data_IF_730301224297
#
_entry.id   IF_730301224297
#
_cell.length_a   1.000
_cell.length_b   1.000
_cell.length_c   1.000
_cell.angle_alpha   90.00
_cell.angle_beta   90.00
_cell.angle_gamma   90.00
#
_symmetry.space_group_name_H-M   'P 1'
#
loop_
_entity.id
_entity.type
_entity.pdbx_description
1 polymer ?
#
# COMPACT_ATOMS: atom_id res chain seq x y z
N UNK A 1 15.93 -30.87 -29.86
CA UNK A 1 16.72 -30.02 -30.34
C UNK A 1 16.06 -28.66 -30.08
N UNK A 2 14.81 -27.79 -30.55
CA UNK A 2 13.85 -27.14 -30.26
C UNK A 2 13.53 -26.62 -29.12
N UNK A 3 13.85 -27.26 -27.85
CA UNK A 3 13.76 -26.56 -26.73
C UNK A 3 14.87 -25.81 -26.34
N UNK A 4 16.01 -26.23 -26.03
CA UNK A 4 17.56 -26.00 -26.11
C UNK A 4 17.26 -24.71 -26.53
N UNK A 5 17.44 -24.48 -27.74
CA UNK A 5 17.64 -23.66 -28.76
C UNK A 5 16.64 -21.87 -28.18
N UNK A 6 15.93 -22.46 -27.66
CA UNK A 6 14.85 -21.33 -27.27
C UNK A 6 15.00 -20.54 -25.93
N UNK A 7 15.43 -21.57 -24.82
CA UNK A 7 16.16 -21.18 -23.96
C UNK A 7 17.45 -20.42 -24.08
N UNK A 8 18.46 -20.64 -25.09
CA UNK A 8 19.93 -19.70 -25.53
C UNK A 8 19.17 -18.42 -25.75
N UNK A 9 18.27 -18.34 -26.57
CA UNK A 9 17.75 -17.30 -27.30
C UNK A 9 17.12 -16.15 -25.73
N UNK A 10 16.25 -16.89 -25.23
CA UNK A 10 15.63 -16.12 -23.76
C UNK A 10 17.08 -15.73 -23.02
N UNK A 11 18.14 -16.03 -22.77
CA UNK A 11 19.16 -15.62 -22.24
C UNK A 11 19.98 -14.55 -22.91
N UNK A 12 20.61 -14.50 -23.77
CA UNK A 12 20.84 -13.96 -25.21
C UNK A 12 20.01 -12.43 -24.84
N UNK A 13 19.10 -12.45 -25.34
CA UNK A 13 17.47 -11.38 -25.16
C UNK A 13 18.00 -10.86 -23.49
N UNK A 14 17.59 -11.23 -22.46
CA UNK A 14 17.78 -10.77 -21.09
C UNK A 14 19.17 -10.34 -21.07
N UNK A 15 20.33 -10.45 -21.28
CA UNK A 15 21.86 -9.96 -21.23
C UNK A 15 21.82 -8.83 -22.22
N UNK A 16 21.04 -8.57 -23.50
CA UNK A 16 21.15 -7.50 -24.37
C UNK A 16 19.99 -6.24 -23.57
N UNK A 17 19.16 -6.94 -22.73
CA UNK A 17 18.08 -5.82 -22.08
C UNK A 17 18.84 -5.40 -20.98
N UNK A 18 19.56 -5.79 -20.13
CA UNK A 18 20.26 -5.76 -18.95
C UNK A 18 21.03 -4.57 -19.38
N UNK A 19 21.76 -4.77 -20.56
CA UNK A 19 23.15 -3.81 -20.80
C UNK A 19 22.60 -2.57 -21.53
N UNK A 20 21.34 -2.48 -21.91
CA UNK A 20 20.30 -0.94 -22.42
C UNK A 20 20.00 -0.36 -21.23
N UNK A 21 20.13 -1.54 -20.00
CA UNK A 21 19.33 -0.13 -19.01
C UNK A 21 20.02 0.12 -18.03
N UNK A 22 21.53 -0.28 -18.57
CA UNK A 22 22.77 0.44 -17.73
C UNK A 22 23.57 1.81 -18.14
N UNK A 23 22.94 2.12 -20.01
CA UNK A 23 23.41 2.90 -20.31
C UNK A 23 22.53 4.31 -19.98
N UNK A 24 21.22 4.21 -19.65
CA UNK A 24 20.48 5.64 -19.85
C UNK A 24 20.74 6.71 -18.31
N UNK A 25 21.44 6.19 -17.03
CA UNK A 25 21.65 6.73 -16.38
C UNK A 25 22.34 7.79 -16.11
N UNK A 26 23.00 8.74 -16.82
CA UNK A 26 23.40 10.19 -16.55
C UNK A 26 22.35 11.58 -17.25
N UNK A 27 21.86 12.40 -16.46
CA UNK A 27 22.57 13.75 -16.39
C UNK A 27 21.41 14.47 -15.75
N UNK A 28 21.29 14.88 -14.36
CA UNK A 28 20.89 16.20 -13.98
C UNK A 28 21.11 16.87 -13.18
N UNK A 29 22.42 18.09 -13.55
CA UNK A 29 23.29 19.29 -12.89
C UNK A 29 22.05 20.13 -11.73
N UNK A 30 22.97 20.51 -10.27
CA UNK A 30 22.11 21.08 -9.40
C UNK A 30 21.89 22.83 -9.86
N UNK A 31 20.62 22.97 -9.48
CA UNK A 31 19.83 24.46 -9.57
C UNK A 31 20.27 24.82 -8.93
N UNK A 32 20.91 26.29 -8.81
CA UNK A 32 21.14 27.48 -7.75
C UNK A 32 20.11 27.63 -6.86
N UNK A 33 20.68 27.65 -5.80
CA UNK A 33 19.69 28.10 -4.23
C UNK A 33 19.09 29.22 -4.73
N UNK A 34 17.63 29.47 -4.10
CA UNK A 34 17.07 30.94 -4.25
C UNK A 34 17.56 31.34 -2.57
N UNK A 35 18.45 32.48 -2.69
CA UNK A 35 18.81 33.50 -1.71
C UNK A 35 17.63 33.78 -0.59
N UNK A 36 17.65 33.47 0.63
CA UNK A 36 17.07 34.42 1.92
C UNK A 36 16.61 35.35 1.72
N UNK A 37 15.58 36.47 1.04
CA UNK A 37 15.81 37.96 1.75
C UNK A 37 14.28 37.90 2.83
N UNK A 38 14.95 38.12 3.89
CA UNK A 38 14.73 38.77 5.19
C UNK A 38 14.01 39.81 4.72
N UNK A 39 12.57 39.53 5.43
CA UNK A 39 11.40 40.62 5.99
C UNK A 39 10.70 40.47 6.81
N UNK A 40 11.86 41.16 8.19
CA UNK A 40 11.10 41.16 9.48
C UNK A 40 10.40 42.41 9.47
N UNK A 41 8.87 42.54 9.53
CA UNK A 41 7.94 43.38 10.44
C UNK A 41 7.02 42.80 11.30
N UNK A 42 7.55 42.95 12.71
CA UNK A 42 6.96 42.50 14.00
C UNK A 42 5.58 43.47 13.83
N UNK A 43 4.61 42.71 14.57
CA UNK A 43 2.92 43.22 14.99
C UNK A 43 2.96 41.89 15.92
N UNK A 44 3.07 42.51 17.03
CA UNK A 44 2.10 41.71 18.18
C UNK A 44 0.62 41.74 18.43
N UNK A 45 -0.32 40.99 18.55
CA UNK A 45 -1.09 41.01 19.41
C UNK A 45 -1.50 39.23 19.54
N UNK A 46 -1.24 38.37 20.12
CA UNK A 46 -1.80 37.49 20.90
C UNK A 46 -3.26 37.64 20.98
N UNK A 47 -4.37 36.50 21.07
CA UNK A 47 -5.27 35.37 21.26
C UNK A 47 -4.34 34.40 21.71
N UNK A 48 -4.39 34.05 23.22
CA UNK A 48 -3.83 32.62 23.71
C UNK A 48 -5.01 32.00 23.12
N UNK A 49 -5.55 31.11 22.25
CA UNK A 49 -5.97 29.66 22.33
C UNK A 49 -5.44 28.89 22.84
N UNK A 50 -5.38 28.60 23.94
CA UNK A 50 -5.15 27.08 24.06
C UNK A 50 -5.50 25.91 23.59
N UNK A 51 -5.21 25.55 22.40
CA UNK A 51 -5.65 24.17 21.70
C UNK A 51 -4.47 23.13 22.24
N UNK A 52 -5.21 22.89 23.07
CA UNK A 52 -4.44 21.28 23.50
C UNK A 52 -4.28 20.34 22.14
N UNK A 53 -3.63 20.14 21.66
CA UNK A 53 -3.69 19.41 20.62
C UNK A 53 -3.77 17.86 21.07
N UNK A 54 -5.02 17.71 20.82
CA UNK A 54 -5.72 16.02 21.00
C UNK A 54 -5.03 15.22 20.15
N UNK A 55 -4.50 14.25 21.10
CA UNK A 55 -4.04 13.21 19.98
C UNK A 55 -4.83 12.78 18.75
N UNK A 56 -4.12 12.32 18.09
CA UNK A 56 -4.34 12.07 16.71
C UNK A 56 -5.88 10.63 17.10
N UNK A 57 -6.44 10.91 16.20
CA UNK A 57 -7.70 9.91 16.44
C UNK A 57 -6.95 8.83 15.45
N UNK A 58 -7.24 7.55 15.80
CA UNK A 58 -6.41 6.37 15.34
C UNK A 58 -7.44 6.46 13.80
N UNK A 59 -7.31 6.91 12.64
CA UNK A 59 -7.96 7.05 11.53
C UNK A 59 -7.76 5.63 10.36
N UNK A 60 -8.56 5.55 9.32
CA UNK A 60 -8.55 4.97 8.54
C UNK A 60 -7.85 4.46 7.50
N UNK A 61 -7.06 4.00 7.05
CA UNK A 61 -6.29 4.02 6.18
C UNK A 61 -6.85 4.10 4.53
N UNK A 62 -6.24 4.71 3.95
CA UNK A 62 -7.02 5.04 2.53
C UNK A 62 -6.24 5.57 1.21
N UNK A 63 -6.33 4.83 0.57
CA UNK A 63 -5.46 4.00 -0.72
C UNK A 63 -5.19 5.32 -1.52
N UNK A 64 -4.43 5.23 -2.66
CA UNK A 64 -3.47 6.92 -3.32
C UNK A 64 -4.64 7.61 -4.24
N UNK A 65 -5.69 7.25 -4.61
CA UNK A 65 -6.40 7.59 -5.38
C UNK A 65 -7.88 7.60 -4.75
N UNK A 66 -8.06 7.37 -3.53
CA UNK A 66 -9.55 7.09 -2.48
C UNK A 66 -10.54 5.98 -2.88
N UNK A 67 -9.66 4.87 -3.85
CA UNK A 67 -10.79 4.42 -4.40
C UNK A 67 -11.28 3.06 -3.09
N UNK A 68 -9.89 2.86 -2.55
CA UNK A 68 -10.26 1.50 -1.49
C UNK A 68 -9.53 2.45 -0.22
N UNK A 69 -10.71 2.22 0.88
CA UNK A 69 -10.60 2.35 2.33
C UNK A 69 -10.48 1.37 3.30
N UNK A 70 -9.58 1.12 4.19
CA UNK A 70 -10.06 0.25 5.68
C UNK A 70 -9.78 0.62 6.71
N UNK A 71 -11.03 0.44 7.12
CA UNK A 71 -11.45 0.79 8.44
C UNK A 71 -10.89 -0.33 9.60
N UNK A 72 -10.63 -1.64 9.11
CA UNK A 72 -9.77 -1.81 10.05
C UNK A 72 -9.29 -3.14 9.55
N UNK A 73 -8.03 -3.74 10.28
CA UNK A 73 -7.80 -2.98 11.36
C UNK A 73 -7.58 -1.75 10.69
N UNK A 74 -7.36 -1.05 12.05
CA UNK A 74 -6.01 0.49 12.24
C UNK A 74 -5.02 0.37 11.85
N UNK A 75 -3.89 1.34 11.77
CA UNK A 75 -2.53 1.32 11.64
C UNK A 75 -2.15 0.83 12.92
N UNK A 76 -1.04 0.02 12.76
CA UNK A 76 -0.10 -0.35 14.10
C UNK A 76 -1.09 -0.74 14.89
N UNK A 77 -2.13 -1.53 14.53
CA UNK A 77 -2.93 -2.11 15.71
C UNK A 77 -2.46 -3.68 16.14
N UNK A 78 -2.00 -3.98 17.00
CA UNK A 78 -2.34 -5.28 17.32
C UNK A 78 -3.23 -6.41 16.96
N UNK A 79 -3.55 -7.57 16.28
CA UNK A 79 -3.91 -8.00 15.82
C UNK A 79 -3.65 -9.94 15.55
N UNK A 80 -4.28 -10.96 16.18
CA UNK A 80 -4.81 -12.19 16.18
C UNK A 80 -5.55 -12.81 14.88
N UNK A 81 -5.57 -14.18 14.56
CA UNK A 81 -6.40 -14.45 13.87
C UNK A 81 -7.36 -15.19 14.79
N UNK A 82 -8.47 -15.40 13.81
CA UNK A 82 -9.32 -14.77 13.23
C UNK A 82 -9.09 -13.32 13.07
N UNK A 83 -9.18 -12.62 12.06
CA UNK A 83 -8.83 -11.11 11.73
C UNK A 83 -10.09 -10.50 10.95
N UNK A 84 -10.78 -9.46 11.25
CA UNK A 84 -11.52 -9.15 10.71
C UNK A 84 -10.82 -7.80 9.36
N UNK A 85 -11.25 -8.04 8.37
CA UNK A 85 -10.76 -7.11 7.61
C UNK A 85 -11.81 -5.87 7.16
N UNK A 86 -12.06 -4.60 7.02
CA UNK A 86 -13.41 -4.14 6.95
C UNK A 86 -13.12 -2.67 6.36
N UNK A 87 -13.97 -2.71 4.83
CA UNK A 87 -13.80 -0.98 4.40
C UNK A 87 -14.55 -0.73 3.56
N UNK A 88 -14.19 -0.20 3.09
CA UNK A 88 -14.92 0.44 1.57
C UNK A 88 -14.39 0.92 0.20
N UNK A 89 -15.17 0.41 -1.19
CA UNK A 89 -14.29 0.27 -1.88
C UNK A 89 -15.22 0.79 -3.23
N UNK A 90 -14.85 1.52 -4.05
CA UNK A 90 -15.42 1.99 -5.51
C UNK A 90 -14.16 0.91 -6.31
N UNK A 91 -14.57 0.16 -7.04
CA UNK A 91 -13.17 -0.67 -7.63
C UNK A 91 -14.26 -1.73 -8.98
N UNK A 92 -13.38 -1.87 -9.92
CA UNK A 92 -14.18 -2.63 -11.24
C UNK A 92 -14.73 -3.88 -10.96
N UNK A 93 -15.92 -4.00 -11.05
CA UNK A 93 -16.77 -4.80 -10.45
C UNK A 93 -17.02 -5.40 -9.46
N UNK A 94 -16.23 -4.64 -8.47
CA UNK A 94 -16.77 -4.49 -6.83
C UNK A 94 -15.46 -5.52 -6.39
N UNK A 95 -14.72 -5.84 -7.80
CA UNK A 95 -13.46 -7.22 -7.31
C UNK A 95 -12.42 -6.53 -5.96
N UNK A 96 -12.14 -7.16 -5.56
CA UNK A 96 -10.73 -6.70 -4.19
C UNK A 96 -10.39 -8.30 -4.21
N UNK A 97 -8.75 -8.21 -4.25
CA UNK A 97 -7.76 -8.87 -3.69
C UNK A 97 -7.27 -8.78 -2.07
N UNK A 98 -7.18 -9.20 -1.44
CA UNK A 98 -6.47 -9.49 -0.26
C UNK A 98 -5.07 -10.04 0.34
N UNK A 99 -4.41 -9.07 1.15
CA UNK A 99 -3.41 -10.25 1.35
C UNK A 99 -3.01 -9.74 2.94
N UNK A 100 -2.26 -10.84 3.77
CA UNK A 100 -1.88 -10.75 4.81
C UNK A 100 -0.10 -10.80 4.87
N UNK A 101 0.67 -10.17 4.90
CA UNK A 101 1.85 -10.30 4.90
C UNK A 101 2.81 -10.21 5.90
N UNK A 102 3.95 -10.85 5.95
CA UNK A 102 5.30 -10.07 7.08
C UNK A 102 5.96 -9.25 6.45
N UNK A 103 7.17 -8.88 7.40
CA UNK A 103 7.66 -7.73 6.68
C UNK A 103 8.63 -8.64 5.85
N UNK A 104 8.99 -9.35 5.77
CA UNK A 104 9.92 -10.26 4.36
C UNK A 104 8.70 -9.92 2.77
N UNK A 105 7.35 -9.41 3.05
CA UNK A 105 6.32 -9.74 1.95
C UNK A 105 5.86 -10.79 1.35
N UNK A 106 6.19 -11.88 2.17
CA UNK A 106 5.67 -13.01 2.50
C UNK A 106 4.60 -13.42 2.57
N UNK A 107 3.27 -14.00 2.03
CA UNK A 107 1.89 -13.91 2.24
C UNK A 107 1.34 -15.27 3.18
N UNK A 108 0.73 -14.69 4.33
CA UNK A 108 0.81 -15.64 5.52
C UNK A 108 -0.88 -16.16 5.48
N UNK A 109 -1.61 -15.17 4.50
CA UNK A 109 -3.24 -15.36 3.85
C UNK A 109 -3.44 -14.58 2.79
N UNK A 110 -4.18 -14.90 1.89
CA UNK A 110 -4.50 -14.28 1.12
C UNK A 110 -5.71 -14.42 0.52
N UNK A 111 -6.26 -13.68 -0.60
CA UNK A 111 -7.79 -14.09 -1.03
C UNK A 111 -8.34 -13.25 -2.30
N UNK A 112 -9.79 -13.35 -2.40
CA UNK A 112 -10.74 -12.32 -2.97
C UNK A 112 -11.77 -12.61 -2.48
N UNK A 113 -12.41 -10.39 -2.89
CA UNK A 113 -13.91 -10.48 -1.85
C UNK A 113 -14.64 -9.75 -2.89
N UNK A 114 -15.59 -9.60 -2.82
CA UNK A 114 -16.31 -8.89 -3.65
C UNK A 114 -17.44 -7.55 -2.42
N UNK A 115 -16.84 -6.19 -2.74
CA UNK A 115 -17.44 -5.10 -2.13
C UNK A 115 -19.39 -4.97 -2.35
N UNK A 116 -20.30 -4.38 -1.45
CA UNK A 116 -21.12 -4.63 -2.06
C UNK A 116 -21.95 -3.86 -3.43
N UNK A 117 -21.26 -2.95 -3.69
CA UNK A 117 -21.23 -2.56 -4.96
C UNK A 117 -20.20 -2.15 -5.91
N UNK A 118 -20.01 -1.76 -6.83
CA UNK A 118 -18.35 -2.05 -7.89
C UNK A 118 -18.54 -0.73 -8.42
N UNK A 119 -17.41 0.42 -8.86
CA UNK A 119 -17.37 1.22 -9.36
C UNK A 119 -18.86 1.65 -10.66
N UNK A 120 -18.94 3.16 -11.03
CA UNK A 120 -19.00 4.15 -10.17
C UNK A 120 -19.19 3.76 -8.86
N UNK A 121 -20.04 3.34 -8.07
CA UNK A 121 -20.74 3.38 -7.04
C UNK A 121 -19.84 2.77 -5.52
N UNK A 122 -19.70 3.07 -5.07
CA UNK A 122 -18.75 2.73 -3.86
C UNK A 122 -19.59 1.74 -2.03
N UNK A 123 -19.02 0.59 -2.33
CA UNK A 123 -19.64 -0.34 -1.82
C UNK A 123 -18.51 -0.64 -0.28
N UNK A 124 -19.09 -1.48 0.47
CA UNK A 124 -18.61 -2.22 1.53
C UNK A 124 -17.90 -3.25 1.83
N UNK A 125 -17.48 -3.57 2.34
CA UNK A 125 -16.48 -5.11 2.26
C UNK A 125 -16.15 -5.44 3.56
N UNK A 126 -16.27 -6.74 3.57
CA UNK A 126 -15.83 -7.84 5.22
C UNK A 126 -15.14 -8.77 4.54
N UNK A 127 -14.15 -9.14 5.41
CA UNK A 127 -13.30 -10.41 5.29
C UNK A 127 -12.91 -10.70 6.60
N UNK A 128 -13.20 -12.08 6.72
CA UNK A 128 -13.04 -12.69 7.99
C UNK A 128 -11.67 -13.53 7.45
N UNK A 129 -10.36 -13.30 7.99
CA UNK A 129 -9.23 -13.98 7.64
C UNK A 129 -8.43 -14.50 8.69
N UNK A 130 -8.79 -16.06 8.82
CA UNK A 130 -7.71 -17.23 8.99
C UNK A 130 -6.06 -16.86 8.50
N UNK A 131 -5.04 -16.94 9.58
CA UNK A 131 -3.60 -17.07 9.07
C UNK A 131 -3.42 -17.89 10.35
N UNK A 132 -1.69 -17.98 9.91
CA UNK A 132 -1.29 -19.49 11.17
C UNK A 132 -0.68 -18.64 11.65
N UNK A 133 -0.71 -18.33 13.31
CA UNK A 133 -0.26 -17.98 14.23
C UNK A 133 1.62 -17.34 14.39
N UNK A 134 2.11 -16.25 14.19
CA UNK A 134 3.68 -16.26 14.14
C UNK A 134 4.37 -17.03 15.12
N UNK A 135 5.38 -17.58 15.25
CA UNK A 135 5.92 -17.97 16.35
C UNK A 135 6.57 -16.54 17.67
N UNK A 136 6.53 -15.87 16.91
CA UNK A 136 6.39 -14.06 17.97
C UNK A 136 5.69 -13.29 17.28
N UNK A 137 5.60 -12.14 18.06
CA UNK A 137 5.01 -11.09 17.83
C UNK A 137 5.82 -10.20 16.83
N UNK A 138 5.38 -10.19 15.49
CA UNK A 138 5.86 -9.86 14.34
C UNK A 138 5.28 -8.64 12.99
N UNK A 139 6.50 -7.71 12.66
CA UNK A 139 5.24 -6.53 12.13
C UNK A 139 4.89 -6.97 10.53
N UNK A 140 3.74 -6.81 10.40
CA UNK A 140 3.36 -7.01 9.40
C UNK A 140 2.30 -5.77 8.51
N UNK A 141 1.71 -6.23 7.15
CA UNK A 141 1.02 -5.70 6.95
C UNK A 141 -0.14 -5.91 6.20
N UNK A 142 -1.79 -5.63 6.56
CA UNK A 142 -3.25 -6.02 5.69
C UNK A 142 -2.87 -5.69 4.17
N UNK A 143 -3.06 -5.71 3.24
CA UNK A 143 -3.19 -5.44 1.99
C UNK A 143 -4.55 -5.93 1.48
N UNK A 144 -5.40 -4.78 0.95
CA UNK A 144 -6.39 -4.62 -0.03
C UNK A 144 -6.28 -3.71 -1.51
N UNK A 145 -6.55 -4.66 -2.54
CA UNK A 145 -5.88 -4.31 -3.26
C UNK A 145 -7.03 -4.37 -4.60
N UNK A 146 -6.83 -3.75 -5.80
CA UNK A 146 -7.75 -4.17 -6.75
C UNK A 146 -6.21 -4.11 -7.84
N UNK A 147 -7.08 -5.47 -9.03
CA UNK A 147 -6.20 -5.62 -10.43
C UNK A 147 -6.91 -5.02 -11.24
N UNK A 148 -5.76 -4.72 -12.21
CA UNK A 148 -6.65 -4.28 -13.74
C UNK A 148 -6.74 -5.47 -13.93
N UNK A 149 -7.82 -5.44 -14.68
CA UNK A 149 -8.38 -6.49 -16.15
C UNK A 149 -7.80 -6.69 -17.26
N UNK A 150 -6.91 -5.41 -17.54
CA UNK A 150 -6.54 -5.16 -18.51
C UNK A 150 -4.82 -6.20 -18.82
N UNK A 151 -4.57 -6.03 -17.35
CA UNK A 151 -3.13 -6.79 -17.26
C UNK A 151 -2.91 -7.58 -15.94
N UNK A 152 -3.71 -7.24 -14.90
CA UNK A 152 -3.18 -8.34 -13.91
C UNK A 152 -2.34 -7.44 -13.27
N UNK A 153 -2.00 -6.21 -13.24
CA UNK A 153 -0.84 -5.31 -12.61
C UNK A 153 -2.14 -4.65 -11.71
N UNK A 154 -1.53 -4.17 -9.90
CA UNK A 154 -2.08 -3.11 -9.15
C UNK A 154 -2.21 -1.93 -9.54
N UNK A 155 -3.52 -1.65 -9.52
CA UNK A 155 -3.98 -0.48 -10.21
C UNK A 155 -4.20 0.77 -8.80
N UNK A 156 -4.77 -0.23 -7.59
CA UNK A 156 -4.69 0.83 -6.47
C UNK A 156 -4.74 -0.37 -5.63
N UNK A 157 -4.41 0.27 -4.12
CA UNK A 157 -3.49 -0.57 -2.95
C UNK A 157 -3.68 0.51 -1.72
N UNK A 158 -4.34 -0.66 -0.51
CA UNK A 158 -4.02 -0.06 1.09
C UNK A 158 -3.21 -1.10 1.46
N UNK A 159 -2.34 -0.17 2.12
CA UNK A 159 -1.19 -0.94 3.18
C UNK A 159 -1.84 -0.65 4.48
N UNK A 160 -2.30 -1.46 5.08
CA UNK A 160 -2.34 -1.13 6.88
C UNK A 160 -1.22 -2.22 7.68
N UNK A 161 -0.08 -1.06 8.07
CA UNK A 161 0.79 -2.11 9.16
C UNK A 161 0.34 -2.49 10.03
N UNK A 162 0.71 -3.35 10.68
CA UNK A 162 -0.14 -4.22 12.00
C UNK A 162 0.90 -4.65 12.85
N UNK A 163 0.84 -5.07 13.97
CA UNK A 163 1.57 -5.98 14.73
C UNK A 163 0.71 -7.58 14.56
N UNK A 164 0.75 -8.93 13.75
CA UNK A 164 0.49 -10.00 14.19
C UNK A 164 1.14 -10.51 15.73
N UNK A 165 0.23 -10.65 16.60
CA UNK A 165 0.37 -10.94 17.97
C UNK A 165 0.42 -12.64 18.05
N UNK A 166 1.13 -13.24 18.73
CA UNK A 166 1.60 -14.58 19.17
C UNK A 166 0.23 -14.89 19.93
N UNK A 167 -0.41 -16.21 19.99
CA UNK A 167 -1.42 -16.73 20.69
C UNK A 167 -1.13 -18.07 21.29
#
# INVERSE_FOLDING_TARGET
MRRALLLIAFILLFIVLVNVFLLSSRSQAPGPSPTLTSSAVARTASPTVSVTPGAPSPTALVSARGFIVVRRPLANSRVSSPLTISGDASVFEANLNWRIVDTTGRPLAEGITTASAGAPERGTFTIAATYADPLVDTLGSVEVFERSPRDGSIDEIVRVPVVLVHR
#
